data_IF_850674049951
#
_entry.id   IF_850674049951
#
_cell.length_a   1.000
_cell.length_b   1.000
_cell.length_c   1.000
_cell.angle_alpha   90.00
_cell.angle_beta   90.00
_cell.angle_gamma   90.00
#
_symmetry.space_group_name_H-M   'P 1'
#
loop_
_entity.id
_entity.type
_entity.pdbx_description
1 polymer ?
#
# COMPACT_ATOMS: atom_id res chain seq x y z
N UNK A 1 -29.47 31.49 -4.18
CA UNK A 1 -28.50 30.76 -4.70
C UNK A 1 -27.28 30.71 -3.83
N UNK A 2 -26.74 32.13 -3.41
CA UNK A 2 -25.89 31.49 -2.20
C UNK A 2 -26.03 30.63 -1.11
N UNK A 3 -26.57 30.68 -0.82
CA UNK A 3 -27.69 29.84 0.94
C UNK A 3 -27.57 28.17 0.39
N UNK A 4 -27.10 27.54 -0.79
CA UNK A 4 -27.44 26.50 -0.89
C UNK A 4 -25.37 25.77 -1.47
N UNK A 5 -24.84 27.11 -1.85
CA UNK A 5 -23.37 26.72 -1.77
C UNK A 5 -22.35 26.92 0.00
N UNK A 6 -23.50 27.64 0.38
CA UNK A 6 -22.67 27.53 1.63
C UNK A 6 -22.82 26.43 3.09
N UNK A 7 -23.62 25.35 2.19
CA UNK A 7 -24.38 24.80 3.09
C UNK A 7 -23.29 23.10 2.47
N UNK A 8 -23.27 23.01 0.90
CA UNK A 8 -22.48 22.34 0.33
C UNK A 8 -20.96 22.50 0.67
N UNK A 9 -20.58 23.16 1.09
CA UNK A 9 -19.39 23.56 1.40
C UNK A 9 -18.97 22.99 3.11
N UNK A 10 -19.86 23.17 3.65
CA UNK A 10 -20.27 22.80 5.23
C UNK A 10 -19.91 21.60 5.24
N UNK A 11 -20.92 20.43 4.44
CA UNK A 11 -21.25 19.25 3.99
C UNK A 11 -19.69 18.73 3.66
N UNK A 12 -18.88 19.33 2.36
CA UNK A 12 -18.10 18.65 2.32
C UNK A 12 -16.87 18.83 3.11
N UNK A 13 -16.77 19.92 3.81
CA UNK A 13 -15.89 19.86 4.59
C UNK A 13 -15.78 18.84 6.30
N UNK A 14 -17.24 18.83 6.45
CA UNK A 14 -17.52 17.41 7.17
C UNK A 14 -17.35 16.47 6.76
N UNK A 15 -17.42 15.88 5.64
CA UNK A 15 -17.43 14.88 3.95
C UNK A 15 -15.77 14.36 4.38
N UNK A 16 -15.04 15.49 4.09
CA UNK A 16 -13.54 15.83 4.36
C UNK A 16 -12.72 15.53 5.67
N UNK A 17 -13.47 15.41 6.58
CA UNK A 17 -13.68 15.40 8.40
C UNK A 17 -13.82 14.14 8.22
N UNK A 18 -15.19 13.17 7.71
CA UNK A 18 -15.48 12.32 7.89
C UNK A 18 -14.61 11.01 7.13
N UNK A 19 -14.36 11.46 5.84
CA UNK A 19 -13.58 10.47 5.52
C UNK A 19 -12.19 10.09 5.51
N UNK A 20 -11.46 11.46 6.44
CA UNK A 20 -10.11 10.66 7.13
C UNK A 20 -10.05 10.44 8.16
N UNK A 21 -11.70 10.55 8.99
CA UNK A 21 -11.38 9.77 10.45
C UNK A 21 -12.37 8.35 9.82
N UNK A 22 -13.01 8.07 8.59
CA UNK A 22 -13.25 6.77 8.44
C UNK A 22 -11.95 5.82 8.39
N UNK A 23 -10.84 6.53 7.37
CA UNK A 23 -9.62 5.36 7.19
C UNK A 23 -8.84 5.24 8.35
N UNK A 24 -8.84 6.49 9.08
CA UNK A 24 -8.98 6.06 11.02
C UNK A 24 -9.40 5.54 11.78
N UNK A 25 -10.79 5.58 11.54
CA UNK A 25 -11.80 4.95 12.46
C UNK A 25 -11.43 3.10 12.10
N UNK A 26 -11.46 2.95 10.58
CA UNK A 26 -11.06 1.71 9.88
C UNK A 26 -9.75 1.23 10.35
N UNK A 27 -8.70 1.76 10.50
CA UNK A 27 -7.34 1.46 11.15
C UNK A 27 -7.74 0.99 12.28
N UNK A 28 -7.97 1.91 12.99
CA UNK A 28 -8.36 1.75 14.51
C UNK A 28 -9.18 0.62 15.31
N UNK A 29 -10.87 0.44 14.35
CA UNK A 29 -11.27 -1.04 14.66
C UNK A 29 -11.05 -2.38 14.23
N UNK A 30 -9.79 -1.80 13.19
CA UNK A 30 -8.94 -3.11 12.64
C UNK A 30 -7.97 -4.03 13.63
N UNK A 31 -7.31 -2.14 14.09
CA UNK A 31 -6.21 -2.62 15.09
C UNK A 31 -6.71 -3.22 16.18
N UNK A 32 -7.73 -3.00 16.88
CA UNK A 32 -8.61 -3.25 17.70
C UNK A 32 -8.85 -4.99 17.56
N UNK A 33 -9.98 -5.03 16.88
CA UNK A 33 -10.48 -6.59 16.63
C UNK A 33 -9.36 -7.47 16.50
N UNK A 34 -8.14 -7.13 15.81
CA UNK A 34 -7.04 -7.81 15.80
C UNK A 34 -5.89 -8.09 17.03
N UNK A 35 -6.29 -6.62 18.02
CA UNK A 35 -5.88 -6.48 19.87
C UNK A 35 -6.06 -8.08 20.14
N UNK A 36 -7.83 -7.95 20.26
CA UNK A 36 -8.91 -9.00 20.54
C UNK A 36 -8.61 -10.28 20.14
N UNK A 37 -8.23 -10.66 19.22
CA UNK A 37 -7.76 -12.18 18.16
C UNK A 37 -6.68 -12.52 18.82
N UNK A 38 -5.71 -11.50 18.52
CA UNK A 38 -3.81 -11.98 19.28
C UNK A 38 -3.95 -12.59 20.66
N UNK A 39 -5.33 -11.77 21.33
CA UNK A 39 -4.98 -12.34 22.84
C UNK A 39 -5.59 -13.89 22.92
N UNK A 40 -5.97 -14.03 22.33
CA UNK A 40 -7.15 -15.27 22.10
C UNK A 40 -6.18 -16.19 21.66
N UNK A 41 -5.52 -16.16 20.52
CA UNK A 41 -4.70 -17.05 19.94
C UNK A 41 -3.32 -17.28 21.34
N UNK A 42 -3.14 -15.97 22.20
CA UNK A 42 -2.06 -16.35 23.06
C UNK A 42 -2.43 -17.62 24.35
N UNK A 43 -3.45 -17.94 24.50
CA UNK A 43 -3.69 -19.19 25.38
C UNK A 43 -3.15 -20.36 24.97
N UNK A 44 -2.95 -20.90 23.45
CA UNK A 44 -2.55 -22.02 23.09
C UNK A 44 -1.30 -22.66 23.49
N UNK A 45 -1.53 -23.87 23.58
CA UNK A 45 -0.23 -24.82 24.25
C UNK A 45 0.97 -25.12 23.55
N UNK A 46 1.66 -23.57 23.18
CA UNK A 46 3.16 -24.02 23.03
C UNK A 46 4.34 -23.68 24.11
N UNK A 47 5.32 -23.80 24.04
CA UNK A 47 6.81 -23.12 25.14
C UNK A 47 6.80 -21.97 24.71
N UNK A 48 5.98 -21.25 23.56
CA UNK A 48 6.72 -19.78 22.98
C UNK A 48 6.39 -18.95 24.11
N UNK A 49 7.39 -18.18 24.35
CA UNK A 49 7.10 -16.59 24.80
C UNK A 49 6.18 -15.70 23.69
N UNK A 50 5.06 -14.72 24.93
CA UNK A 50 4.44 -14.16 24.01
C UNK A 50 4.32 -13.56 22.78
N UNK A 51 4.10 -13.18 21.78
CA UNK A 51 5.02 -12.53 20.51
C UNK A 51 4.35 -11.08 20.75
N UNK A 52 5.16 -9.85 20.54
CA UNK A 52 4.41 -9.11 20.33
C UNK A 52 3.53 -8.43 19.31
N UNK A 53 2.06 -8.30 20.11
CA UNK A 53 0.92 -7.84 19.40
C UNK A 53 1.39 -6.52 18.31
N UNK A 54 1.62 -6.16 18.87
CA UNK A 54 1.94 -4.76 18.01
C UNK A 54 2.66 -4.47 16.93
N UNK A 55 3.96 -5.59 16.78
CA UNK A 55 5.12 -5.81 15.79
C UNK A 55 3.76 -6.77 14.68
N UNK A 56 3.40 -7.83 15.04
CA UNK A 56 2.32 -8.24 14.24
C UNK A 56 1.33 -7.53 13.33
N UNK A 57 0.35 -6.83 14.29
CA UNK A 57 -0.53 -5.62 13.94
C UNK A 57 0.10 -4.55 12.86
N UNK A 58 1.41 -4.35 13.01
CA UNK A 58 2.31 -3.11 11.78
C UNK A 58 2.20 -4.16 10.43
N UNK A 59 2.47 -5.18 10.57
CA UNK A 59 2.89 -6.08 9.55
C UNK A 59 1.44 -6.22 8.47
N UNK A 60 0.39 -6.62 9.40
CA UNK A 60 -0.90 -7.02 8.80
C UNK A 60 -1.40 -5.13 8.31
N UNK A 61 -1.19 -4.46 8.65
CA UNK A 61 -1.38 -2.49 8.39
C UNK A 61 -0.54 -2.55 6.97
N UNK A 62 0.70 -2.81 6.99
CA UNK A 62 1.07 -2.87 6.11
C UNK A 62 1.32 -3.49 4.56
N UNK A 63 0.44 -5.05 5.03
CA UNK A 63 0.01 -5.67 3.82
C UNK A 63 -1.66 -5.23 3.68
N UNK A 64 -2.51 -4.41 4.14
CA UNK A 64 -3.29 -3.26 3.66
C UNK A 64 -3.07 -2.46 3.01
N UNK A 65 -1.66 -1.64 3.15
CA UNK A 65 -1.02 -0.48 2.52
C UNK A 65 -0.78 -1.06 1.43
N UNK A 66 0.02 -2.44 1.21
CA UNK A 66 0.24 -2.45 -0.23
C UNK A 66 -0.47 -3.32 -0.82
N UNK A 67 -1.62 -3.56 -0.63
CA UNK A 67 -2.89 -3.96 -1.25
C UNK A 67 -3.82 -2.55 -1.71
N UNK A 68 -3.82 -1.63 -0.99
CA UNK A 68 -4.76 -0.36 -1.16
C UNK A 68 -3.92 0.46 -2.15
N UNK A 69 -2.17 0.48 -2.46
CA UNK A 69 -1.91 1.58 -2.97
C UNK A 69 -1.56 0.79 -4.40
N UNK A 70 -1.42 -0.93 -4.50
CA UNK A 70 -1.34 -0.79 -5.73
C UNK A 70 -2.97 -1.21 -6.96
N UNK A 71 -4.01 -2.03 -6.02
CA UNK A 71 -5.29 -1.86 -6.71
C UNK A 71 -5.80 -0.30 -7.16
N UNK A 72 -5.12 0.74 -6.27
CA UNK A 72 -6.13 1.84 -6.66
C UNK A 72 -4.96 2.64 -7.83
N UNK A 73 -3.69 2.79 -7.57
CA UNK A 73 -3.26 2.80 -9.01
C UNK A 73 -3.11 2.09 -10.40
N UNK A 74 -3.57 0.58 -10.17
CA UNK A 74 -4.31 -0.49 -11.42
C UNK A 74 -5.89 0.36 -11.84
N UNK A 75 -6.78 0.87 -10.61
CA UNK A 75 -7.97 0.84 -10.97
C UNK A 75 -8.25 2.55 -11.71
N UNK A 76 -7.13 3.78 -10.82
CA UNK A 76 -7.44 4.61 -11.57
C UNK A 76 -5.82 4.97 -12.90
N UNK A 77 -5.51 3.76 -13.23
CA UNK A 77 -4.53 3.93 -14.19
C UNK A 77 -4.95 4.60 -15.90
N UNK A 78 -5.94 4.15 -15.69
CA UNK A 78 -6.88 4.47 -17.09
C UNK A 78 -7.23 5.27 -16.96
N UNK A 79 -8.05 6.20 -16.19
CA UNK A 79 -8.68 7.46 -16.23
C UNK A 79 -7.70 8.63 -16.07
N UNK A 80 -6.72 7.86 -14.87
CA UNK A 80 -5.21 9.50 -15.00
C UNK A 80 -4.83 9.20 -16.37
N UNK A 81 -4.19 8.35 -17.32
CA UNK A 81 -3.84 7.90 -18.25
C UNK A 81 -4.45 9.08 -19.49
N UNK A 82 -6.16 8.90 -19.66
CA UNK A 82 -6.80 9.21 -20.32
C UNK A 82 -7.02 11.07 -20.11
N UNK A 83 -7.02 11.58 -18.65
CA UNK A 83 -7.35 12.40 -17.97
C UNK A 83 -5.68 13.48 -18.45
N UNK A 84 -4.11 13.21 -18.14
CA UNK A 84 -3.08 13.38 -17.87
C UNK A 84 -2.44 13.43 -19.93
N UNK A 85 -2.61 12.09 -20.48
CA UNK A 85 -1.85 12.38 -21.77
C UNK A 85 -2.72 12.47 -22.82
N UNK A 86 -4.13 12.82 -22.81
CA UNK A 86 -4.87 12.48 -23.84
C UNK A 86 -5.10 11.75 -24.78
N UNK A 87 -5.13 10.36 -24.03
CA UNK A 87 -5.13 9.26 -25.12
C UNK A 87 -6.40 8.82 -25.05
N UNK A 88 -6.87 8.19 -26.15
CA UNK A 88 -8.24 7.46 -26.35
C UNK A 88 -8.44 6.03 -25.47
N UNK A 89 -9.63 5.93 -25.15
CA UNK A 89 -9.70 4.58 -24.49
C UNK A 89 -9.64 3.65 -25.13
N UNK A 90 -9.26 2.96 -26.76
CA UNK A 90 -8.50 2.03 -26.90
C UNK A 90 -6.93 2.39 -26.91
N UNK A 91 -6.62 3.15 -27.30
CA UNK A 91 -4.77 3.51 -26.45
C UNK A 91 -4.35 3.53 -25.50
N UNK A 92 -5.96 3.77 -24.25
CA UNK A 92 -5.11 3.65 -23.18
C UNK A 92 -5.53 2.33 -22.58
N UNK A 93 -6.50 1.26 -22.91
CA UNK A 93 -6.51 -0.54 -22.43
C UNK A 93 -5.19 -1.10 -23.03
N UNK A 94 -4.39 -0.59 -24.32
CA UNK A 94 -3.69 -1.23 -24.93
C UNK A 94 -2.18 -0.82 -24.03
N UNK A 95 -1.97 0.67 -23.66
CA UNK A 95 -0.61 0.95 -23.28
C UNK A 95 -0.23 0.51 -21.87
N UNK A 96 -2.03 1.02 -21.38
CA UNK A 96 -1.83 0.51 -19.78
C UNK A 96 -1.56 -0.92 -19.48
N UNK A 97 -2.35 -1.77 -19.93
CA UNK A 97 -1.89 -3.16 -20.57
C UNK A 97 -0.43 -3.47 -20.90
N UNK A 98 0.26 -3.13 -21.80
CA UNK A 98 1.63 -2.91 -21.77
C UNK A 98 2.47 -2.89 -20.62
N UNK A 99 1.95 -1.71 -20.28
CA UNK A 99 3.11 -1.10 -18.50
C UNK A 99 2.53 -2.12 -17.66
N UNK A 100 1.32 -2.49 -17.18
CA UNK A 100 1.55 -3.91 -16.23
C UNK A 100 2.09 -4.89 -16.46
N UNK A 101 2.41 -5.66 -17.72
CA UNK A 101 3.02 -6.31 -18.37
C UNK A 101 4.28 -6.75 -18.05
N UNK A 102 4.93 -5.56 -18.15
CA UNK A 102 6.21 -4.79 -18.22
C UNK A 102 6.81 -4.83 -16.22
N UNK A 103 5.68 -4.33 -15.94
CA UNK A 103 6.05 -4.13 -14.33
C UNK A 103 5.37 -5.43 -14.15
N UNK A 104 4.69 -6.34 -13.83
CA UNK A 104 4.51 -7.83 -13.57
C UNK A 104 5.93 -8.53 -13.50
N UNK A 105 6.40 -8.42 -14.98
CA UNK A 105 7.37 -9.26 -15.63
C UNK A 105 9.21 -8.91 -14.34
N UNK A 106 9.16 -7.63 -14.35
CA UNK A 106 10.22 -7.05 -14.00
C UNK A 106 10.08 -6.83 -12.14
N UNK A 107 8.86 -7.66 -11.66
CA UNK A 107 8.39 -7.97 -10.10
C UNK A 107 8.81 -8.78 -10.35
N UNK A 108 8.69 -10.32 -11.09
CA UNK A 108 9.20 -11.44 -11.11
C UNK A 108 10.39 -11.56 -11.14
N UNK A 109 11.17 -10.58 -11.89
CA UNK A 109 12.96 -10.85 -11.77
C UNK A 109 13.40 -10.04 -10.71
N UNK A 110 12.78 -8.99 -9.98
CA UNK A 110 13.06 -8.88 -8.35
C UNK A 110 12.96 -10.07 -7.71
N UNK A 111 11.63 -10.42 -7.23
CA UNK A 111 11.39 -11.82 -6.41
C UNK A 111 12.18 -12.69 -6.81
N UNK A 112 12.77 -13.61 -8.05
CA UNK A 112 13.29 -14.25 -8.29
C UNK A 112 14.78 -14.22 -8.00
N UNK A 113 15.53 -12.58 -8.03
CA UNK A 113 16.75 -12.81 -7.71
C UNK A 113 16.68 -12.42 -6.21
N UNK A 114 15.61 -12.34 -5.25
CA UNK A 114 15.68 -12.09 -4.16
C UNK A 114 15.32 -13.30 -3.58
N UNK A 115 14.95 -14.61 -4.07
CA UNK A 115 14.70 -15.47 -3.55
C UNK A 115 15.75 -16.15 -3.85
N UNK A 116 16.29 -16.49 -4.83
CA UNK A 116 18.30 -17.19 -5.37
C UNK A 116 19.60 -16.85 -4.43
N UNK A 117 19.32 -15.07 -4.57
CA UNK A 117 20.77 -14.65 -4.25
C UNK A 117 20.70 -14.02 -2.85
N UNK A 118 19.69 -13.38 -2.44
CA UNK A 118 19.47 -12.35 -1.76
C UNK A 118 18.73 -13.25 -0.58
N UNK A 119 18.02 -14.45 -0.70
CA UNK A 119 17.40 -14.85 0.59
C UNK A 119 18.18 -15.05 1.69
N UNK A 120 19.55 -15.30 1.99
CA UNK A 120 20.24 -15.61 2.84
C UNK A 120 20.69 -14.05 3.29
N UNK A 121 21.01 -12.98 2.52
CA UNK A 121 21.19 -11.52 2.88
C UNK A 121 19.91 -11.11 3.70
N UNK A 122 18.84 -11.63 3.85
CA UNK A 122 17.42 -10.88 4.16
C UNK A 122 16.86 -11.26 5.33
N UNK A 123 17.51 -12.65 5.14
CA UNK A 123 17.02 -13.82 6.71
C UNK A 123 17.88 -13.76 7.70
N UNK A 124 19.40 -12.77 7.71
CA UNK A 124 20.16 -12.88 8.49
C UNK A 124 19.57 -11.17 9.40
N UNK A 125 18.85 -11.45 9.40
CA UNK A 125 17.82 -10.08 10.85
C UNK A 125 17.86 -8.46 10.32
N UNK A 126 17.77 -8.53 9.07
CA UNK A 126 17.79 -7.46 7.86
C UNK A 126 16.30 -7.24 7.03
N UNK A 127 15.43 -8.06 7.46
CA UNK A 127 13.65 -8.41 6.89
C UNK A 127 13.31 -6.69 6.98
N UNK A 128 13.40 -5.81 8.41
CA UNK A 128 13.31 -4.58 8.85
C UNK A 128 13.90 -3.63 8.08
N UNK A 129 14.81 -3.91 7.73
CA UNK A 129 15.45 -2.80 6.80
C UNK A 129 15.20 -3.08 5.07
N UNK A 130 14.92 -4.04 4.72
CA UNK A 130 14.48 -4.37 3.33
C UNK A 130 13.00 -3.44 3.45
N UNK A 131 11.99 -4.26 4.20
CA UNK A 131 10.73 -3.51 3.91
C UNK A 131 10.91 -2.44 3.73
N UNK A 132 11.81 -1.56 5.12
CA UNK A 132 11.37 -0.46 4.60
C UNK A 132 12.08 0.66 3.36
N UNK A 133 13.31 -0.11 3.12
CA UNK A 133 13.71 -0.12 1.47
C UNK A 133 12.52 0.06 0.55
N UNK A 134 11.41 -0.85 0.86
CA UNK A 134 11.19 -1.36 -0.28
C UNK A 134 9.62 -0.19 0.19
N UNK A 135 9.46 -0.04 1.16
CA UNK A 135 7.99 1.24 1.40
C UNK A 135 8.62 2.84 0.85
N UNK A 136 10.02 2.92 1.14
CA UNK A 136 10.95 4.45 0.76
C UNK A 136 10.89 4.27 -0.67
N UNK A 137 11.41 2.87 -1.47
CA UNK A 137 10.75 3.34 -3.44
C UNK A 137 9.34 3.78 -3.61
N UNK A 138 8.39 3.16 -2.89
CA UNK A 138 6.89 3.34 -2.72
C UNK A 138 6.32 4.58 -2.83
N UNK A 139 6.90 4.83 -1.81
CA UNK A 139 6.91 6.68 -1.34
C UNK A 139 7.75 7.43 -2.47
N UNK A 140 8.55 7.02 -2.89
CA UNK A 140 9.39 8.15 -3.64
C UNK A 140 8.89 7.98 -4.86
N UNK A 141 8.60 7.17 -5.53
CA UNK A 141 7.66 6.77 -6.38
C UNK A 141 6.61 7.70 -6.57
N UNK A 142 5.29 8.00 -5.51
CA UNK A 142 4.48 8.39 -5.33
C UNK A 142 4.96 10.29 -5.32
N UNK A 143 5.54 10.56 -4.79
CA UNK A 143 6.28 11.44 -4.61
C UNK A 143 6.69 12.54 -6.14
N UNK A 144 7.72 11.58 -6.47
CA UNK A 144 8.24 11.97 -8.06
C UNK A 144 7.15 11.99 -9.14
N UNK A 145 6.08 10.89 -8.84
CA UNK A 145 5.07 11.03 -9.75
C UNK A 145 3.82 11.99 -9.36
N UNK A 146 4.50 12.99 -8.52
CA UNK A 146 3.18 13.99 -7.91
C UNK A 146 2.93 15.10 -8.95
N UNK A 147 1.96 15.61 -9.11
CA UNK A 147 1.45 16.50 -10.31
C UNK A 147 2.03 17.64 -9.43
N UNK A 148 3.21 18.11 -9.41
CA UNK A 148 3.78 19.62 -8.82
C UNK A 148 3.47 20.45 -9.69
N UNK A 149 3.32 21.90 -9.11
CA UNK A 149 2.28 23.29 -10.04
C UNK A 149 3.46 23.68 -10.83
N UNK A 150 4.56 22.62 -11.66
CA UNK A 150 5.34 23.50 -12.72
C UNK A 150 4.66 23.10 -13.44
N UNK A 151 4.96 23.73 -15.37
CA UNK A 151 4.62 23.22 -16.01
C UNK A 151 3.21 23.71 -16.88
N UNK A 152 2.72 23.26 -18.15
CA UNK A 152 1.90 23.49 -18.18
C UNK A 152 0.45 22.59 -17.57
N UNK A 153 -0.30 23.49 -18.03
CA UNK A 153 -1.97 22.89 -17.01
C UNK A 153 -2.27 21.67 -18.26
N UNK A 154 -3.28 20.56 -18.05
CA UNK A 154 -3.76 19.92 -18.89
C UNK A 154 -4.32 20.63 -19.62
N UNK A 155 -4.23 19.69 -21.12
CA UNK A 155 -4.67 20.26 -22.25
C UNK A 155 -6.05 19.58 -22.69
N UNK A 156 -7.45 20.17 -22.92
CA UNK A 156 -8.50 19.47 -23.99
C UNK A 156 -8.57 19.64 -25.07
N UNK A 157 -8.65 18.46 -25.84
CA UNK A 157 -8.93 18.63 -27.56
C UNK A 157 -9.99 17.97 -27.97
N UNK A 158 -11.17 19.10 -27.81
CA UNK A 158 -12.53 18.60 -27.96
C UNK A 158 -12.83 17.81 -29.66
N UNK A 159 -13.89 16.91 -29.68
CA UNK A 159 -13.57 15.96 -30.82
C UNK A 159 -13.87 16.80 -31.75
N UNK A 160 -13.17 17.58 -32.50
CA UNK A 160 -12.95 17.99 -34.24
C UNK A 160 -14.11 17.27 -34.99
N UNK A 161 -14.65 17.91 -36.22
CA UNK A 161 -15.76 16.98 -36.66
C UNK A 161 -15.45 16.24 -38.26
N UNK A 162 -14.08 16.37 -38.48
CA UNK A 162 -13.04 16.50 -39.30
C UNK A 162 -11.79 15.01 -39.60
N UNK A 163 -12.10 14.54 -38.25
CA UNK A 163 -11.08 12.98 -38.62
C UNK A 163 -11.23 12.40 -37.06
N UNK A 164 -11.34 12.90 -35.81
CA UNK A 164 -11.46 11.46 -35.10
C UNK A 164 -13.15 12.17 -34.05
N UNK A 165 -14.18 11.14 -33.60
CA UNK A 165 -15.33 11.59 -33.33
C UNK A 165 -15.12 11.37 -31.61
N UNK A 166 -14.14 11.42 -31.00
CA UNK A 166 -13.77 11.44 -29.65
C UNK A 166 -13.05 12.59 -29.18
N UNK A 167 -13.72 12.99 -28.56
CA UNK A 167 -13.27 14.04 -26.92
C UNK A 167 -11.85 13.28 -26.73
N UNK A 168 -10.58 14.10 -26.39
CA UNK A 168 -9.23 13.58 -25.59
C UNK A 168 -8.99 14.53 -24.86
N UNK A 169 -8.63 14.17 -23.80
CA UNK A 169 -8.02 14.58 -22.36
C UNK A 169 -9.21 15.22 -21.46
N UNK A 170 -8.75 15.73 -20.42
CA UNK A 170 -9.09 16.64 -19.64
C UNK A 170 -10.68 17.23 -20.06
N UNK A 171 -12.14 17.23 -19.62
CA UNK A 171 -13.16 18.22 -20.03
C UNK A 171 -13.27 18.71 -19.03
N UNK A 172 -12.95 20.55 -19.26
CA UNK A 172 -13.28 21.53 -17.83
C UNK A 172 -14.68 21.49 -17.66
N UNK A 173 -15.43 21.11 -18.72
CA UNK A 173 -17.30 21.33 -18.31
C UNK A 173 -17.12 20.23 -17.26
N UNK A 174 -16.94 19.24 -17.63
CA UNK A 174 -17.31 17.84 -16.95
C UNK A 174 -16.41 17.44 -15.21
N UNK A 175 -14.94 17.97 -15.30
CA UNK A 175 -14.39 18.16 -14.94
C UNK A 175 -13.57 19.43 -14.28
N UNK A 176 -14.12 20.10 -12.98
CA UNK A 176 -13.79 21.29 -12.97
C UNK A 176 -11.95 21.83 -12.71
N UNK A 177 -11.33 20.28 -11.71
CA UNK A 177 -10.14 20.41 -11.68
C UNK A 177 -9.34 20.15 -12.84
N UNK A 178 -9.30 20.43 -14.45
CA UNK A 178 -8.40 20.08 -15.06
C UNK A 178 -7.82 21.65 -15.49
N UNK A 179 -8.47 22.48 -14.87
CA UNK A 179 -7.57 23.92 -15.42
C UNK A 179 -6.49 24.00 -14.22
N UNK A 180 -6.16 23.47 -13.16
CA UNK A 180 -5.74 23.44 -11.82
C UNK A 180 -4.50 22.64 -12.13
N UNK A 181 -4.92 21.42 -12.46
CA UNK A 181 -3.62 20.06 -12.50
C UNK A 181 -2.98 20.37 -13.71
N UNK A 182 -1.44 20.18 -13.32
CA UNK A 182 -0.35 19.98 -14.28
C UNK A 182 -0.42 18.69 -15.21
N UNK A 183 0.16 18.72 -15.59
CA UNK A 183 0.81 17.42 -16.89
C UNK A 183 1.59 16.88 -16.43
N UNK A 184 2.32 15.13 -15.55
CA UNK A 184 3.04 14.87 -15.66
C UNK A 184 3.71 13.93 -17.04
N UNK A 185 5.01 13.77 -17.12
CA UNK A 185 5.41 13.18 -18.36
C UNK A 185 5.32 11.92 -18.07
N UNK A 186 5.02 11.28 -19.07
CA UNK A 186 4.55 9.77 -19.14
C UNK A 186 6.33 9.01 -19.23
N UNK A 187 7.08 9.49 -20.14
CA UNK A 187 8.03 8.53 -19.92
C UNK A 187 8.75 8.11 -17.79
N UNK A 188 8.68 9.44 -17.46
CA UNK A 188 8.77 9.12 -15.98
C UNK A 188 7.82 8.62 -15.60
N UNK A 189 6.97 8.66 -15.51
CA UNK A 189 5.79 7.83 -14.94
C UNK A 189 6.02 5.97 -14.99
N UNK A 190 6.35 5.58 -16.72
CA UNK A 190 6.54 4.73 -17.07
C UNK A 190 7.56 4.10 -16.14
N UNK A 191 9.07 5.08 -16.75
CA UNK A 191 9.71 3.87 -15.92
C UNK A 191 10.24 3.90 -14.53
N UNK A 192 9.71 4.86 -13.81
CA UNK A 192 9.51 4.62 -11.84
C UNK A 192 7.94 3.40 -12.12
N UNK A 193 7.58 3.57 -12.82
CA UNK A 193 6.49 2.72 -12.81
C UNK A 193 7.10 0.85 -12.81
N UNK A 194 7.55 0.65 -13.89
CA UNK A 194 8.51 -0.55 -14.15
C UNK A 194 9.75 -0.20 -13.25
N UNK A 195 10.12 0.19 -12.45
CA UNK A 195 11.57 0.13 -12.01
C UNK A 195 10.98 -0.07 -10.14
N UNK A 196 10.51 1.41 -9.81
CA UNK A 196 10.24 1.79 -8.14
C UNK A 196 9.43 0.75 -7.94
N UNK A 197 8.34 0.86 -8.55
CA UNK A 197 6.89 0.11 -8.00
C UNK A 197 6.83 -0.67 -8.29
N UNK A 198 7.46 -1.66 -9.19
CA UNK A 198 7.74 -3.36 -9.77
C UNK A 198 8.85 -3.80 -8.47
N UNK A 199 9.83 -2.98 -8.42
CA UNK A 199 10.69 -3.45 -6.95
C UNK A 199 9.91 -3.12 -5.55
N UNK A 200 9.45 -2.06 -5.23
CA UNK A 200 8.73 -2.35 -3.71
C UNK A 200 7.71 -3.18 -3.28
N UNK A 201 6.50 -4.25 -4.64
CA UNK A 201 5.90 -4.81 -3.75
C UNK A 201 6.76 -6.24 -4.35
N UNK A 202 7.49 -6.71 -4.44
CA UNK A 202 8.55 -8.21 -4.43
C UNK A 202 8.92 -7.96 -2.80
N UNK A 203 9.87 -6.70 -2.70
CA UNK A 203 10.65 -6.59 -1.78
C UNK A 203 9.80 -6.30 -0.15
N UNK A 204 8.76 -5.48 -0.18
CA UNK A 204 8.19 -5.59 0.94
C UNK A 204 7.85 -6.77 1.33
N UNK A 205 6.70 -7.50 0.34
CA UNK A 205 5.67 -8.95 0.41
C UNK A 205 6.67 -10.04 1.24
N UNK A 206 8.17 -10.26 0.48
CA UNK A 206 9.40 -11.21 0.83
C UNK A 206 9.68 -10.78 2.06
N UNK A 207 10.38 -9.57 2.70
CA UNK A 207 10.50 -9.57 3.50
C UNK A 207 10.09 -9.43 4.80
N UNK A 208 8.23 -8.72 4.37
CA UNK A 208 7.81 -8.69 5.70
C UNK A 208 6.74 -9.93 6.06
N UNK A 209 6.47 -10.53 5.00
CA UNK A 209 6.10 -11.90 5.35
C UNK A 209 7.10 -12.97 6.14
N UNK A 210 8.60 -12.87 5.70
CA UNK A 210 9.69 -13.41 6.66
C UNK A 210 9.80 -13.10 8.18
N UNK A 211 9.58 -11.67 8.04
CA UNK A 211 9.60 -11.23 9.38
C UNK A 211 8.66 -11.50 10.63
N UNK A 212 7.49 -11.32 9.71
CA UNK A 212 5.48 -11.86 10.28
C UNK A 212 6.41 -13.49 10.76
N UNK A 213 6.76 -14.42 9.96
CA UNK A 213 6.60 -15.88 10.55
C UNK A 213 7.58 -15.94 11.68
N UNK A 214 8.80 -15.22 11.67
CA UNK A 214 9.97 -15.00 12.45
C UNK A 214 9.28 -14.29 14.02
N UNK A 215 8.47 -13.34 13.92
CA UNK A 215 7.70 -12.57 15.08
C UNK A 215 6.60 -13.97 15.76
N UNK A 216 6.29 -14.74 14.89
CA UNK A 216 5.08 -15.63 15.90
C UNK A 216 5.83 -16.78 16.19
N UNK A 217 6.51 -17.22 15.20
CA UNK A 217 7.39 -18.52 15.47
C UNK A 217 6.77 -19.62 15.45
N UNK A 218 7.36 -20.84 15.96
CA UNK A 218 6.76 -22.19 15.40
C UNK A 218 4.98 -22.35 15.87
N UNK A 219 4.48 -21.32 16.15
CA UNK A 219 2.72 -21.37 16.45
C UNK A 219 2.03 -21.56 15.11
N UNK A 220 0.64 -21.80 15.10
CA UNK A 220 -0.09 -21.77 13.84
C UNK A 220 0.00 -20.83 13.25
N UNK A 221 0.86 -20.53 12.46
CA UNK A 221 0.98 -19.12 11.54
C UNK A 221 0.01 -19.64 10.42
N UNK A 222 -0.93 -20.49 9.89
CA UNK A 222 -2.13 -20.26 9.07
C UNK A 222 -2.87 -19.13 9.29
N UNK A 223 -3.48 -19.43 10.70
CA UNK A 223 -4.75 -18.58 11.06
C UNK A 223 -4.28 -16.87 11.25
N UNK A 224 -3.19 -16.62 11.58
CA UNK A 224 -2.26 -15.52 11.21
C UNK A 224 -2.03 -14.84 10.02
N UNK A 225 -1.51 -15.78 9.27
CA UNK A 225 -1.14 -15.39 8.01
C UNK A 225 -2.51 -15.29 6.88
N UNK A 226 -3.88 -16.15 7.54
CA UNK A 226 -5.12 -15.69 6.65
C UNK A 226 -5.60 -14.59 7.39
N UNK A 227 -5.72 -13.80 8.72
CA UNK A 227 -5.91 -12.69 9.21
C UNK A 227 -5.23 -11.67 8.10
N UNK A 228 -3.82 -11.49 7.66
CA UNK A 228 -3.67 -10.77 6.88
C UNK A 228 -3.67 -10.28 5.60
N UNK A 229 -4.08 -11.39 5.30
CA UNK A 229 -4.69 -11.77 3.30
C UNK A 229 -6.00 -11.24 3.42
N UNK A 230 -6.53 -11.44 4.70
CA UNK A 230 -8.05 -10.68 4.62
C UNK A 230 -7.96 -9.01 4.67
N UNK A 231 -6.85 -8.57 5.51
CA UNK A 231 -6.68 -7.03 5.29
C UNK A 231 -6.51 -6.99 3.84
N UNK A 232 -5.70 -7.62 3.19
CA UNK A 232 -5.53 -7.11 2.01
C UNK A 232 -6.39 -6.84 1.06
N UNK A 233 -7.60 -8.16 0.90
CA UNK A 233 -8.61 -8.37 0.47
C UNK A 233 -9.34 -6.97 0.49
N UNK A 234 -9.79 -6.12 1.95
CA UNK A 234 -10.79 -5.74 2.16
C UNK A 234 -10.25 -4.41 1.67
N UNK A 235 -8.72 -4.01 1.45
CA UNK A 235 -7.93 -2.81 0.95
C UNK A 235 -8.44 -3.08 -0.21
N UNK A 236 -8.38 -4.25 -1.44
CA UNK A 236 -8.48 -4.24 -2.79
C UNK A 236 -10.25 -3.78 -2.70
N UNK A 237 -10.88 -4.33 -2.16
CA UNK A 237 -12.24 -4.05 -2.01
C UNK A 237 -12.81 -2.03 -1.88
N UNK A 238 -11.98 -1.62 -0.55
CA UNK A 238 -12.20 -0.23 -0.41
C UNK A 238 -11.88 0.82 -1.40
N UNK A 239 -10.46 0.30 -1.70
CA UNK A 239 -9.62 1.36 -2.60
C UNK A 239 -10.27 1.95 -3.31
N UNK A 240 -10.26 0.93 -4.29
CA UNK A 240 -11.07 1.66 -5.71
C UNK A 240 -12.27 1.98 -5.50
N UNK A 241 -13.16 1.55 -4.98
CA UNK A 241 -14.61 2.78 -4.26
C UNK A 241 -14.14 4.00 -3.67
N UNK A 242 -13.28 4.14 -3.10
CA UNK A 242 -13.22 5.43 -2.04
C UNK A 242 -12.28 6.47 -2.99
N UNK A 243 -11.08 6.05 -3.87
CA UNK A 243 -10.39 6.51 -4.55
C UNK A 243 -10.66 7.02 -6.29
N UNK A 244 -11.65 6.48 -6.70
CA UNK A 244 -12.44 6.62 -8.00
C UNK A 244 -13.43 7.47 -7.21
N UNK A 245 -14.29 7.63 -6.82
CA UNK A 245 -14.97 8.73 -5.94
C UNK A 245 -14.42 9.59 -5.88
N UNK A 246 -13.60 10.14 -5.40
CA UNK A 246 -11.56 10.95 -5.06
C UNK A 246 -11.57 11.41 -6.12
N UNK A 247 -11.23 10.70 -7.40
CA UNK A 247 -10.95 11.03 -8.31
C UNK A 247 -11.67 11.69 -9.30
N UNK A 248 -12.86 11.49 -9.21
CA UNK A 248 -13.99 12.06 -9.91
C UNK A 248 -14.85 13.58 -9.84
N UNK A 249 -14.29 13.71 -8.25
CA UNK A 249 -14.71 15.20 -7.81
C UNK A 249 -13.72 16.11 -7.39
N UNK A 250 -12.68 15.27 -6.99
CA UNK A 250 -11.38 16.30 -6.88
C UNK A 250 -9.91 16.41 -7.54
N UNK A 251 -10.31 14.86 -8.35
CA UNK A 251 -8.77 14.75 -9.43
C UNK A 251 -8.02 14.48 -8.83
N UNK A 252 -6.49 14.28 -9.50
CA UNK A 252 -5.90 13.51 -8.78
C UNK A 252 -4.78 13.82 -7.41
N UNK A 253 -5.00 14.76 -7.63
CA UNK A 253 -3.49 16.14 -6.42
C UNK A 253 -4.58 15.12 -4.78
N UNK A 254 -5.61 14.91 -4.89
CA UNK A 254 -5.92 14.51 -3.42
C UNK A 254 -5.44 12.98 -3.10
N UNK A 255 -5.73 12.36 -4.50
CA UNK A 255 -5.81 10.81 -4.67
C UNK A 255 -3.78 10.93 -4.64
N UNK A 256 -2.94 11.20 -5.08
CA UNK A 256 -1.55 11.06 -4.64
C UNK A 256 -1.42 11.09 -2.95
N UNK A 257 -2.45 12.58 -2.49
CA UNK A 257 -1.93 12.87 -1.56
C UNK A 257 -2.19 11.60 -0.22
N UNK A 258 -3.63 10.84 -0.96
CA UNK A 258 -4.28 9.88 0.08
C UNK A 258 -3.08 8.63 -0.04
N UNK A 259 -2.69 8.38 -0.97
CA UNK A 259 -1.27 7.44 -1.34
C UNK A 259 -0.07 6.98 -0.18
N UNK A 260 0.41 8.81 -0.48
CA UNK A 260 1.62 9.29 0.18
C UNK A 260 1.03 9.47 1.70
N UNK A 261 0.01 9.81 2.24
CA UNK A 261 -0.33 9.51 3.60
C UNK A 261 -0.06 8.53 4.08
N UNK A 262 -0.99 7.33 3.30
CA UNK A 262 -1.00 5.61 4.04
C UNK A 262 0.57 5.14 4.32
N UNK A 263 1.03 5.25 3.24
CA UNK A 263 2.58 4.78 2.78
C UNK A 263 3.55 5.86 3.92
N UNK A 264 3.32 7.22 4.37
CA UNK A 264 4.15 7.62 5.13
C UNK A 264 3.68 7.34 6.38
N UNK A 265 2.25 7.13 6.66
CA UNK A 265 2.24 6.38 8.32
C UNK A 265 2.86 5.45 8.24
N UNK A 266 2.63 4.33 7.40
CA UNK A 266 3.13 3.10 7.19
C UNK A 266 4.64 3.06 7.82
N UNK A 267 5.39 3.92 6.88
CA UNK A 267 6.50 3.82 6.95
C UNK A 267 7.03 4.45 8.58
N UNK A 268 6.40 5.50 8.69
CA UNK A 268 6.93 6.12 10.28
C UNK A 268 6.43 5.01 11.14
N UNK A 269 5.37 4.11 11.24
CA UNK A 269 5.02 3.49 11.93
C UNK A 269 6.42 2.23 12.25
N UNK A 270 6.81 1.98 11.12
CA UNK A 270 8.21 0.66 10.77
C UNK A 270 9.25 1.33 11.63
N UNK A 271 9.47 2.67 11.52
CA UNK A 271 10.01 3.71 12.34
C UNK A 271 10.35 3.46 13.24
N UNK A 272 9.61 3.97 14.16
CA UNK A 272 8.91 4.03 15.51
C UNK A 272 8.77 2.92 16.13
N UNK A 273 8.49 1.94 15.25
CA UNK A 273 8.47 0.73 16.17
C UNK A 273 9.98 -0.49 15.60
N UNK A 274 10.71 0.23 14.94
CA UNK A 274 12.07 -0.43 14.74
C UNK A 274 12.35 -1.35 15.34
N UNK A 275 12.61 -1.11 16.84
CA UNK A 275 12.88 -1.76 17.94
C UNK A 275 12.33 -2.67 18.36
N UNK A 276 10.95 -2.93 18.22
CA UNK A 276 10.19 -3.84 18.62
C UNK A 276 9.81 -5.06 17.40
N UNK A 277 9.94 -4.54 16.61
CA UNK A 277 9.53 -5.42 15.12
C UNK A 277 11.15 -6.50 14.91
N UNK A 278 11.48 -7.23 16.36
CA UNK A 278 12.76 -8.38 16.44
C UNK A 278 11.89 -9.52 15.79
N UNK A 279 12.58 -10.42 15.51
CA UNK A 279 12.54 -12.02 15.42
C UNK A 279 11.62 -12.19 17.40
N UNK A 280 11.31 -13.39 17.18
CA UNK A 280 10.72 -14.00 18.41
C UNK A 280 12.41 -14.25 18.93
N UNK A 281 13.03 -13.82 20.36
CA UNK A 281 13.95 -14.70 20.66
C UNK A 281 13.70 -15.58 21.89
N UNK A 282 13.64 -17.13 21.75
CA UNK A 282 14.14 -18.41 21.96
C UNK A 282 14.81 -17.99 22.77
N UNK A 283 14.55 -18.11 24.05
CA UNK A 283 16.13 -18.36 25.09
C UNK A 283 16.79 -19.48 25.13
N UNK A 284 17.90 -19.42 24.70
CA UNK A 284 18.93 -20.99 24.36
C UNK A 284 19.28 -21.56 25.26
N UNK A 285 18.41 -22.45 25.99
CA UNK A 285 18.61 -23.10 27.32
C UNK A 285 20.64 -23.08 27.40
N UNK A 286 21.24 -22.52 27.98
CA UNK A 286 22.53 -23.29 28.60
C UNK A 286 22.35 -25.08 28.91
N UNK A 287 23.58 -25.51 28.83
CA UNK A 287 23.74 -26.73 29.21
C UNK A 287 23.20 -27.42 30.73
N UNK A 288 22.34 -27.71 30.59
CA UNK A 288 21.48 -27.92 32.53
C UNK A 288 20.54 -26.99 32.97
N UNK A 289 19.77 -26.08 32.00
CA UNK A 289 18.88 -25.14 32.22
C UNK A 289 17.73 -25.76 31.60
N UNK A 290 16.28 -25.53 32.09
CA UNK A 290 14.99 -26.07 31.62
C UNK A 290 14.33 -24.81 31.70
N UNK A 291 13.37 -24.83 30.50
CA UNK A 291 12.02 -23.76 30.55
C UNK A 291 11.01 -24.65 31.12
N UNK A 292 10.10 -24.31 31.94
CA UNK A 292 8.55 -24.22 32.09
C UNK A 292 8.04 -23.80 30.72
N UNK A 293 7.20 -24.68 30.16
CA UNK A 293 5.61 -24.46 29.69
C UNK A 293 4.49 -25.19 30.27
N UNK A 294 3.57 -24.75 29.52
CA UNK A 294 2.13 -25.31 30.01
C UNK A 294 1.86 -26.86 29.95
N UNK A 295 2.83 -27.27 28.81
CA UNK A 295 2.85 -29.08 28.47
C UNK A 295 4.09 -29.35 29.18
N UNK A 296 4.67 -28.94 30.03
CA UNK A 296 6.32 -29.40 30.70
C UNK A 296 7.04 -28.80 31.02
N UNK A 297 8.23 -29.41 30.83
CA UNK A 297 9.47 -28.75 31.28
C UNK A 297 10.53 -28.86 29.81
N UNK A 298 11.28 -28.91 29.25
CA UNK A 298 12.41 -28.66 28.01
C UNK A 298 13.88 -28.51 28.78
N UNK A 299 14.06 -29.62 29.14
CA UNK A 299 15.92 -29.54 29.68
C UNK A 299 16.25 -29.70 28.40
N UNK A 300 17.74 -28.99 28.87
CA UNK A 300 18.84 -28.85 27.59
C UNK A 300 19.33 -29.76 27.97
N UNK A 301 19.97 -31.18 27.88
CA UNK A 301 20.88 -31.99 28.13
C UNK A 301 22.54 -31.34 27.68
#
# INVERSE_FOLDING_TARGET
>A
MQHRAVVWQGFAQRLKRSTSMLAIKVLILFVSAQTYQGAILSNDYNPLPKFDVFAVSVCVATQFTLMFIITNLETIGSMYAMAMWGWTSAQTVVNVGILQAVNGAASVLVYTGFVVKLGDYVSNGRERIWTMIGLGLGFFYHVVTFPYPWGSTLKFTPANQTSDNTSVGCDPDNYSWCISVHEVNFWLYAVLYCTLLAACFPIVNVSMNTLFSKILGARRQGTMQGIMLMSGSLARTLGPLLVSWLFQVYGPIPVWGLEMGTLGITLLLWIVLYRRLVPLQIPQLACGEYMEYAGGTKYRM
#
